data_IF_589688325107
#
_entry.id   IF_589688325107
#
_cell.length_a   1.000
_cell.length_b   1.000
_cell.length_c   1.000
_cell.angle_alpha   90.00
_cell.angle_beta   90.00
_cell.angle_gamma   90.00
#
_symmetry.space_group_name_H-M   'P 1'
#
loop_
_entity.id
_entity.type
_entity.pdbx_description
1 polymer ?
#
# COMPACT_ATOMS: atom_id res chain seq x y z
N UNK A 1 10.67 4.51 9.87
CA UNK A 1 9.76 5.75 10.69
C UNK A 1 8.65 4.79 11.13
N UNK A 2 8.80 5.92 12.93
CA UNK A 2 7.74 5.00 13.97
C UNK A 2 6.94 6.57 14.17
N UNK A 3 5.18 6.10 13.85
CA UNK A 3 4.62 7.45 14.42
C UNK A 3 3.61 6.71 15.29
N UNK A 4 3.61 7.81 16.77
CA UNK A 4 2.56 7.96 17.51
C UNK A 4 1.33 8.84 17.45
N UNK A 5 0.71 8.27 17.73
CA UNK A 5 -0.81 9.38 18.37
C UNK A 5 -1.20 9.46 19.68
N UNK A 6 -1.01 10.60 20.08
CA UNK A 6 -1.10 10.54 21.66
C UNK A 6 -2.20 11.84 21.58
N UNK A 7 -3.01 11.50 22.91
CA UNK A 7 -4.57 11.72 22.88
C UNK A 7 -4.68 12.39 24.45
N UNK A 8 -4.52 13.28 24.61
CA UNK A 8 -4.91 13.97 25.97
C UNK A 8 -6.09 14.03 26.49
N UNK A 9 -6.23 14.64 27.73
CA UNK A 9 -7.41 14.68 28.36
C UNK A 9 -8.62 15.87 27.86
N UNK A 10 -7.98 16.39 27.22
CA UNK A 10 -8.43 17.74 26.85
C UNK A 10 -8.99 17.65 25.35
N UNK A 11 -8.38 16.14 24.45
CA UNK A 11 -8.79 15.85 22.85
C UNK A 11 -7.72 16.41 22.06
N UNK A 12 -6.94 17.32 22.94
CA UNK A 12 -5.82 17.41 21.68
C UNK A 12 -5.33 16.53 21.51
N UNK A 13 -5.12 15.89 19.76
CA UNK A 13 -4.38 14.98 19.23
C UNK A 13 -2.35 15.40 18.70
N UNK A 14 -1.79 15.04 19.83
CA UNK A 14 -0.32 15.36 19.17
C UNK A 14 -0.04 13.71 18.46
N UNK A 15 0.62 14.30 16.97
CA UNK A 15 0.98 12.99 16.37
C UNK A 15 2.84 13.60 16.27
N UNK A 16 3.13 12.44 16.65
CA UNK A 16 5.16 12.46 16.06
C UNK A 16 5.50 11.72 15.62
N UNK A 17 6.15 11.85 14.68
CA UNK A 17 6.72 10.79 13.45
C UNK A 17 8.53 10.67 14.10
N UNK A 18 8.95 9.77 14.13
CA UNK A 18 10.37 9.38 14.29
C UNK A 18 11.06 8.83 13.81
N UNK A 19 12.28 8.81 13.31
CA UNK A 19 12.86 8.32 12.30
C UNK A 19 13.97 7.54 13.29
N UNK A 20 14.10 5.50 13.75
CA UNK A 20 14.53 5.37 14.44
C UNK A 20 15.94 4.95 13.94
N UNK A 21 16.64 5.44 12.59
CA UNK A 21 17.90 5.06 12.21
C UNK A 21 18.25 6.56 12.27
N UNK A 22 17.83 7.98 12.17
CA UNK A 22 18.25 8.98 12.18
C UNK A 22 18.12 9.79 13.96
N UNK A 23 17.01 9.14 14.77
CA UNK A 23 17.08 10.01 15.78
C UNK A 23 16.03 10.68 15.65
N UNK A 24 15.83 11.33 14.60
CA UNK A 24 15.03 12.57 13.69
C UNK A 24 13.66 13.03 14.24
N UNK A 25 12.98 13.81 14.61
CA UNK A 25 11.50 13.79 14.80
C UNK A 25 11.20 15.07 14.35
N UNK A 26 9.83 14.62 14.33
CA UNK A 26 9.00 15.83 13.77
C UNK A 26 7.27 15.72 14.65
N UNK A 27 6.42 16.40 14.82
CA UNK A 27 5.71 16.37 15.80
C UNK A 27 4.36 17.74 15.47
N UNK A 28 3.47 17.32 15.33
CA UNK A 28 2.35 18.40 14.85
C UNK A 28 1.25 17.97 15.92
N UNK A 29 0.92 18.93 16.63
CA UNK A 29 -0.53 19.27 17.32
C UNK A 29 -1.68 19.82 16.79
N UNK A 30 -2.66 18.96 16.94
CA UNK A 30 -3.63 19.38 16.12
C UNK A 30 -4.91 19.71 17.31
N UNK A 31 -4.89 21.06 17.13
CA UNK A 31 -5.89 21.55 18.12
C UNK A 31 -7.59 21.12 17.54
N UNK A 32 -8.37 20.50 18.65
CA UNK A 32 -9.51 20.56 17.98
C UNK A 32 -10.46 21.69 17.94
N UNK A 33 -10.40 22.37 16.57
CA UNK A 33 -11.27 23.62 16.37
C UNK A 33 -13.06 23.26 15.79
N UNK A 34 -12.69 21.95 15.84
CA UNK A 34 -14.65 22.12 15.33
C UNK A 34 -14.49 20.32 14.91
N UNK A 35 -15.28 19.71 15.84
CA UNK A 35 -14.94 18.17 15.62
C UNK A 35 -16.50 17.73 14.71
N UNK A 36 -16.85 16.56 14.69
CA UNK A 36 -18.02 15.76 14.30
C UNK A 36 -18.78 15.83 15.35
N UNK A 37 -20.47 16.63 14.56
CA UNK A 37 -21.73 16.64 15.77
C UNK A 37 -21.59 15.39 15.96
N UNK A 38 -22.77 15.11 16.64
CA UNK A 38 -23.22 13.67 16.64
C UNK A 38 -23.91 12.66 15.73
N UNK A 39 -24.66 14.14 14.92
CA UNK A 39 -25.66 13.34 14.12
C UNK A 39 -24.32 13.14 12.76
N UNK A 40 -23.31 13.67 12.76
CA UNK A 40 -22.54 13.31 11.94
C UNK A 40 -21.44 12.04 12.25
N UNK A 41 -21.71 11.89 13.25
CA UNK A 41 -21.15 10.55 13.63
C UNK A 41 -21.91 8.92 13.51
N UNK A 42 -22.96 9.29 13.82
CA UNK A 42 -24.04 8.29 13.63
C UNK A 42 -24.23 8.33 11.99
N UNK A 43 -23.90 9.32 11.26
CA UNK A 43 -23.86 8.75 10.21
C UNK A 43 -22.78 8.36 9.19
N UNK A 44 -21.66 8.73 9.78
CA UNK A 44 -20.60 7.88 9.39
C UNK A 44 -20.87 6.73 9.72
N UNK A 45 -20.97 5.90 11.20
CA UNK A 45 -20.95 5.08 11.73
C UNK A 45 -22.08 4.02 10.70
N UNK A 46 -23.26 4.76 9.96
CA UNK A 46 -24.40 3.95 9.01
C UNK A 46 -23.86 3.70 7.83
N UNK A 47 -22.80 4.45 7.65
CA UNK A 47 -22.05 4.79 6.38
C UNK A 47 -20.93 4.05 5.93
N UNK A 48 -20.35 3.62 7.29
CA UNK A 48 -19.21 2.78 7.12
C UNK A 48 -20.07 1.44 6.78
N UNK A 49 -21.04 1.21 8.13
CA UNK A 49 -21.78 -0.66 7.93
C UNK A 49 -22.09 -0.67 6.36
N UNK A 50 -22.82 0.50 5.44
CA UNK A 50 -23.60 0.18 4.45
C UNK A 50 -22.27 -0.23 3.23
N UNK A 51 -21.46 0.81 3.67
CA UNK A 51 -20.26 0.26 2.68
C UNK A 51 -19.17 -0.23 2.78
N UNK A 52 -19.10 -1.47 3.89
CA UNK A 52 -18.43 -2.15 4.03
C UNK A 52 -17.83 -2.90 3.15
N UNK A 53 -18.69 -4.06 2.62
CA UNK A 53 -18.47 -4.29 1.66
C UNK A 53 -17.84 -3.92 0.24
N UNK A 54 -18.02 -2.75 0.31
CA UNK A 54 -17.05 -1.79 -0.99
C UNK A 54 -16.05 -1.62 -0.90
N UNK A 55 -16.02 -1.17 0.51
CA UNK A 55 -14.57 -0.68 0.74
C UNK A 55 -13.53 -1.70 1.16
N UNK A 56 -14.66 -2.74 1.52
CA UNK A 56 -13.31 -4.21 1.71
C UNK A 56 -13.03 -4.68 -0.06
N UNK A 57 -13.52 -4.46 -0.44
CA UNK A 57 -13.22 -5.03 -2.53
C UNK A 57 -12.48 -4.18 -2.41
N UNK A 58 -12.34 -2.46 -2.79
CA UNK A 58 -11.59 -1.64 -2.77
C UNK A 58 -10.23 -1.77 -2.25
N UNK A 59 -10.10 -2.06 -0.70
CA UNK A 59 -9.17 -2.19 -0.21
C UNK A 59 -8.09 -3.44 -0.66
N UNK A 60 -8.86 -4.38 -0.45
CA UNK A 60 -8.05 -6.10 -1.43
C UNK A 60 -7.63 -5.53 -2.50
N UNK A 61 -8.07 -4.13 -3.78
CA UNK A 61 -7.68 -4.12 -4.93
C UNK A 61 -6.14 -3.27 -4.69
N UNK A 62 -5.96 -1.99 -3.90
CA UNK A 62 -5.41 -1.31 -3.46
C UNK A 62 -4.10 -2.35 -2.87
N UNK A 63 -4.25 -3.22 -1.98
CA UNK A 63 -3.25 -4.30 -1.47
C UNK A 63 -2.70 -4.87 -2.21
N UNK A 64 -3.81 -5.53 -3.48
CA UNK A 64 -2.89 -6.31 -4.19
C UNK A 64 -1.98 -5.15 -5.61
N UNK A 65 -2.31 -4.33 -5.46
CA UNK A 65 -1.49 -3.21 -6.59
C UNK A 65 -0.51 -2.51 -6.02
N UNK A 66 -0.63 -2.31 -4.30
CA UNK A 66 0.81 -2.40 -3.54
C UNK A 66 1.81 -3.35 -3.54
N UNK A 67 1.43 -4.35 -3.49
CA UNK A 67 2.60 -5.86 -3.72
C UNK A 67 2.58 -5.78 -5.15
N UNK A 68 2.16 -5.81 -6.05
CA UNK A 68 2.33 -6.13 -7.31
C UNK A 68 3.32 -4.81 -7.71
N UNK A 69 3.33 -3.85 -7.60
CA UNK A 69 4.16 -2.48 -7.58
C UNK A 69 5.42 -3.06 -6.71
N UNK A 70 5.28 -3.38 -5.50
CA UNK A 70 6.56 -3.69 -4.59
C UNK A 70 7.16 -4.49 -5.38
N UNK A 71 6.40 -5.88 -5.95
CA UNK A 71 7.65 -6.82 -6.88
C UNK A 71 8.11 -6.57 -8.11
N UNK A 72 7.22 -5.58 -8.30
CA UNK A 72 7.66 -5.51 -9.85
C UNK A 72 9.13 -4.58 -9.84
N UNK A 73 8.90 -3.51 -8.99
CA UNK A 73 10.47 -2.85 -8.31
C UNK A 73 11.21 -3.41 -7.99
N UNK A 74 11.38 -4.40 -7.43
CA UNK A 74 12.02 -5.62 -6.74
C UNK A 74 13.29 -6.27 -7.88
N UNK A 75 12.16 -7.04 -8.30
CA UNK A 75 12.30 -7.46 -9.73
C UNK A 75 13.05 -6.65 -11.33
N UNK A 76 12.46 -5.62 -11.46
CA UNK A 76 13.67 -4.64 -11.98
C UNK A 76 14.40 -4.29 -12.04
N UNK A 77 14.65 -4.34 -10.59
CA UNK A 77 16.60 -3.48 -9.84
C UNK A 77 17.08 -5.23 -10.31
N UNK A 78 16.26 -6.28 -9.88
CA UNK A 78 17.25 -7.71 -10.05
C UNK A 78 17.98 -7.54 -11.35
N UNK A 79 16.63 -7.70 -12.30
CA UNK A 79 17.29 -8.21 -13.51
C UNK A 79 17.96 -6.67 -14.23
N UNK A 80 18.48 -5.59 -13.76
CA UNK A 80 18.98 -3.79 -14.04
C UNK A 80 20.57 -5.18 -13.72
N UNK A 81 20.70 -5.46 -12.10
CA UNK A 81 21.76 -6.02 -11.39
C UNK A 81 22.65 -7.51 -12.11
N UNK A 82 21.55 -8.13 -12.37
CA UNK A 82 22.08 -9.54 -12.26
C UNK A 82 22.01 -10.52 -13.33
N UNK A 83 20.80 -9.47 -14.48
CA UNK A 83 20.50 -9.86 -15.47
C UNK A 83 21.53 -10.59 -16.69
N UNK A 84 22.59 -9.92 -16.66
CA UNK A 84 23.59 -10.20 -17.62
C UNK A 84 24.38 -11.94 -17.01
N UNK A 85 23.97 -12.78 -15.68
CA UNK A 85 24.19 -13.57 -15.13
C UNK A 85 23.58 -15.13 -15.71
N UNK A 86 22.17 -14.31 -15.73
CA UNK A 86 20.75 -15.37 -16.39
C UNK A 86 20.65 -15.73 -17.84
N UNK A 87 20.28 -16.53 -17.89
CA UNK A 87 19.90 -17.17 -19.53
C UNK A 87 19.00 -16.13 -20.28
N UNK A 88 19.19 -15.74 -21.55
CA UNK A 88 18.60 -15.08 -22.11
C UNK A 88 17.02 -14.72 -22.11
N UNK A 89 16.83 -16.11 -22.21
CA UNK A 89 15.16 -17.16 -22.32
C UNK A 89 14.70 -16.69 -20.66
N UNK A 90 15.32 -17.03 -19.31
CA UNK A 90 15.15 -16.60 -17.87
C UNK A 90 14.58 -14.84 -17.68
N UNK A 91 16.03 -14.08 -18.66
CA UNK A 91 15.48 -12.50 -18.57
C UNK A 91 14.53 -12.14 -19.54
N UNK A 92 14.18 -13.01 -20.78
CA UNK A 92 13.14 -12.31 -21.29
C UNK A 92 11.88 -12.65 -20.50
N UNK A 93 11.82 -13.94 -19.99
CA UNK A 93 10.66 -14.62 -19.13
C UNK A 93 10.15 -13.47 -18.01
N UNK A 94 11.29 -12.78 -17.02
CA UNK A 94 10.91 -12.50 -16.21
C UNK A 94 10.65 -11.22 -16.55
N UNK A 95 11.27 -10.31 -17.92
CA UNK A 95 10.42 -9.33 -18.19
C UNK A 95 9.04 -9.26 -18.88
N UNK A 96 9.35 -10.32 -19.38
CA UNK A 96 7.33 -10.08 -20.32
C UNK A 96 6.83 -10.51 -18.70
N UNK A 97 7.05 -11.48 -17.64
CA UNK A 97 6.07 -11.28 -16.63
C UNK A 97 6.02 -9.80 -15.67
N UNK A 98 7.12 -9.58 -15.66
CA UNK A 98 7.13 -7.97 -15.09
C UNK A 98 5.99 -6.99 -15.80
N UNK A 99 6.19 -6.85 -17.04
CA UNK A 99 4.96 -6.61 -17.87
C UNK A 99 4.00 -6.48 -17.92
N UNK A 100 3.54 -8.48 -18.23
CA UNK A 100 1.85 -8.35 -18.02
C UNK A 100 1.59 -7.96 -16.66
N UNK A 101 2.57 -8.07 -15.22
CA UNK A 101 2.07 -7.82 -13.81
C UNK A 101 1.81 -6.30 -13.83
N UNK A 102 2.61 -5.38 -14.33
CA UNK A 102 2.34 -3.63 -14.72
C UNK A 102 1.21 -4.09 -15.26
N UNK A 103 0.60 -4.38 -16.84
CA UNK A 103 -0.89 -4.09 -17.07
C UNK A 103 -1.88 -4.47 -16.77
N UNK A 104 -1.46 -5.51 -15.97
CA UNK A 104 -2.46 -6.53 -14.79
C UNK A 104 -2.91 -5.51 -13.80
N UNK A 105 -2.07 -4.67 -12.93
CA UNK A 105 -1.90 -3.94 -12.06
C UNK A 105 -2.86 -2.17 -12.33
N UNK A 106 -2.42 -2.01 -13.57
CA UNK A 106 -3.77 -0.63 -14.53
C UNK A 106 -5.20 -1.26 -14.31
N UNK A 107 -5.84 -2.54 -14.43
CA UNK A 107 -7.04 -2.81 -14.28
C UNK A 107 -7.38 -2.96 -12.40
N UNK A 108 -8.59 -3.61 -12.64
CA UNK A 108 -9.05 -3.37 -11.31
C UNK A 108 -9.82 -4.60 -10.83
N UNK A 109 -8.70 -5.76 -11.54
CA UNK A 109 -9.55 -7.38 -11.14
C UNK A 109 -8.22 -7.77 -9.83
N UNK A 110 -8.85 -8.07 -8.94
CA UNK A 110 -8.12 -8.29 -7.94
C UNK A 110 -7.16 -9.77 -7.88
N UNK A 111 -8.06 -10.35 -8.80
CA UNK A 111 -7.97 -12.33 -9.48
C UNK A 111 -6.59 -12.26 -10.15
N UNK A 112 -6.47 -11.49 -11.48
CA UNK A 112 -6.17 -11.39 -12.17
C UNK A 112 -4.41 -10.67 -11.69
N UNK A 113 -4.34 -9.88 -10.66
CA UNK A 113 -3.46 -9.28 -10.05
C UNK A 113 -2.42 -9.77 -9.44
N UNK A 114 -3.22 -10.67 -8.58
CA UNK A 114 -2.64 -11.83 -7.20
C UNK A 114 -2.13 -13.09 -8.28
N UNK A 115 -2.87 -13.40 -9.31
CA UNK A 115 -2.23 -14.49 -10.32
C UNK A 115 -1.18 -14.12 -10.88
N UNK A 116 -0.95 -12.76 -11.26
CA UNK A 116 0.24 -12.40 -12.28
C UNK A 116 1.53 -12.06 -11.23
N UNK A 117 0.78 -11.52 -9.96
CA UNK A 117 1.67 -11.42 -8.94
C UNK A 117 2.72 -13.16 -7.92
N UNK A 118 1.83 -13.96 -8.22
CA UNK A 118 2.45 -15.09 -7.87
C UNK A 118 3.30 -15.47 -8.99
N UNK A 119 2.99 -15.69 -10.22
CA UNK A 119 3.74 -16.19 -11.79
C UNK A 119 4.88 -15.30 -11.54
N UNK A 120 4.89 -14.04 -11.29
CA UNK A 120 6.13 -13.50 -11.38
C UNK A 120 7.06 -13.87 -10.24
N UNK A 121 6.10 -14.03 -8.97
CA UNK A 121 7.73 -14.26 -7.60
C UNK A 121 8.03 -16.35 -7.79
N UNK A 122 7.21 -17.06 -8.70
CA UNK A 122 8.03 -18.10 -9.52
C UNK A 122 8.68 -17.82 -9.93
N UNK A 123 8.93 -17.43 -10.78
CA UNK A 123 9.82 -16.88 -12.01
C UNK A 123 11.19 -15.73 -11.61
N UNK A 124 10.76 -14.66 -10.89
CA UNK A 124 12.19 -14.38 -9.95
C UNK A 124 13.27 -14.59 -9.29
#
# INVERSE_FOLDING_TARGET
>A
IEVTFDIDANGIVNVSAKDKGTGKEHQIRIQASGGLSDADIEKMVKDAEANAETDKKRRALVEARNQAEALVHSSEKSLKEYGDKVSEADRTAIADAITGLKTAAEGDDVAEIEAKTQALAEAS
#
